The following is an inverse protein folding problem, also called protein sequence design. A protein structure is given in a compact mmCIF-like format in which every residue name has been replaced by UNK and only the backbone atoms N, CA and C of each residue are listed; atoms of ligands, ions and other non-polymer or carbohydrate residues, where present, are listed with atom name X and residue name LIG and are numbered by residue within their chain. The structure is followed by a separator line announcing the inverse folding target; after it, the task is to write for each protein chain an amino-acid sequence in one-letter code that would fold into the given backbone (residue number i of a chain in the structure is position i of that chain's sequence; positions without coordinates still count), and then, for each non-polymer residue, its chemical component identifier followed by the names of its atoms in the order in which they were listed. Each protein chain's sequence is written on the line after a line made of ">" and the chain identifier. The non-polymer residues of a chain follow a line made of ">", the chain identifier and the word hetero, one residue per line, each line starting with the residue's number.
data_IF_022828164573
#
_entry.id   IF_022828164573
#
_cell.length_a   1.000
_cell.length_b   1.000
_cell.length_c   1.000
_cell.angle_alpha   90.00
_cell.angle_beta   90.00
_cell.angle_gamma   90.00
#
_symmetry.space_group_name_H-M   'P 1'
#
loop_
_entity.id
_entity.type
_entity.pdbx_description
1 polymer ?
#
# COMPACT_ATOMS: atom_id res chain seq x y z
N UNK A 1 -0.68 7.86 -5.01
CA UNK A 1 -0.75 7.21 -6.61
C UNK A 1 0.52 6.29 -5.69
N UNK A 2 0.42 4.34 -6.89
CA UNK A 2 1.22 3.87 -6.61
C UNK A 2 2.50 3.92 -7.45
N UNK A 3 3.50 4.22 -7.67
CA UNK A 3 4.65 3.81 -7.82
C UNK A 3 5.58 2.73 -8.41
N UNK A 4 5.63 2.42 -9.56
CA UNK A 4 6.23 1.00 -10.00
C UNK A 4 7.88 1.57 -9.95
N UNK A 5 8.28 0.76 -9.26
CA UNK A 5 9.98 0.68 -8.95
C UNK A 5 11.08 -0.55 -9.67
N UNK A 6 9.46 -1.35 -9.85
CA UNK A 6 10.41 -2.76 -10.60
C UNK A 6 8.92 -3.51 -11.62
N UNK A 7 9.59 -4.04 -12.88
CA UNK A 7 8.50 -5.13 -12.99
C UNK A 7 7.66 -5.89 -12.28
N UNK A 8 5.99 -5.49 -12.29
CA UNK A 8 5.02 -5.47 -11.75
C UNK A 8 5.59 -5.28 -9.69
N UNK A 9 6.15 -4.87 -9.31
CA UNK A 9 6.80 -4.19 -7.97
C UNK A 9 6.63 -2.79 -7.87
N UNK A 10 5.13 -2.78 -7.65
CA UNK A 10 4.85 -1.24 -6.97
C UNK A 10 4.67 -1.04 -5.34
N UNK A 11 5.28 0.44 -5.29
CA UNK A 11 5.32 0.48 -3.98
C UNK A 11 4.18 2.02 -3.34
N UNK A 12 3.51 2.07 -2.64
CA UNK A 12 2.27 2.77 -2.43
C UNK A 12 2.55 3.07 -0.70
N UNK A 13 2.48 4.75 -0.62
CA UNK A 13 2.59 5.25 0.53
C UNK A 13 1.31 5.63 1.52
N UNK A 14 1.22 4.13 2.62
CA UNK A 14 -0.18 3.93 3.52
C UNK A 14 0.04 5.52 4.83
N UNK A 15 -0.96 6.05 4.98
CA UNK A 15 -0.80 6.91 5.81
C UNK A 15 -1.05 6.31 7.28
N UNK A 16 -0.33 6.74 7.94
CA UNK A 16 -0.36 6.56 10.00
C UNK A 16 -1.03 7.83 10.34
N UNK A 17 -2.71 8.06 10.36
CA UNK A 17 -3.12 9.20 11.15
C UNK A 17 -2.66 9.35 12.64
N UNK A 18 -2.34 10.34 13.64
CA UNK A 18 -1.93 10.57 14.56
C UNK A 18 -0.69 9.37 15.14
N UNK A 19 -0.13 8.84 14.11
CA UNK A 19 1.56 8.49 14.56
C UNK A 19 2.70 8.64 14.02
N UNK A 20 3.70 8.81 14.67
CA UNK A 20 5.07 9.49 14.58
C UNK A 20 5.70 8.96 13.46
N UNK A 21 5.47 8.20 12.85
CA UNK A 21 5.97 7.71 11.71
C UNK A 21 5.31 7.99 10.32
N UNK A 22 4.16 8.81 10.23
CA UNK A 22 3.19 9.47 9.85
C UNK A 22 2.57 8.60 8.49
N UNK A 23 3.19 7.12 8.07
CA UNK A 23 2.49 6.63 6.54
C UNK A 23 4.40 5.47 7.20
N UNK A 24 3.57 4.27 6.19
CA UNK A 24 4.76 3.00 5.95
C UNK A 24 4.74 3.24 4.32
N UNK A 25 5.45 2.54 3.99
CA UNK A 25 5.84 1.74 2.39
C UNK A 25 4.74 0.68 2.41
N UNK A 26 3.84 0.37 1.93
CA UNK A 26 3.27 -0.71 1.02
C UNK A 26 3.82 -1.10 -0.16
N UNK A 27 3.80 -2.34 -0.29
CA UNK A 27 4.73 -2.93 -1.46
C UNK A 27 3.54 -4.01 -2.28
N UNK A 28 3.45 -3.85 -3.59
CA UNK A 28 2.27 -4.53 -4.43
C UNK A 28 3.34 -5.45 -5.38
N UNK A 29 2.85 -7.05 -5.19
CA UNK A 29 3.21 -7.25 -6.78
C UNK A 29 2.28 -8.29 -6.79
N UNK A 30 2.04 -7.44 -8.82
CA UNK A 30 1.16 -7.80 -9.67
C UNK A 30 1.20 -8.93 -9.89
N UNK A 31 0.66 -10.07 -9.98
CA UNK A 31 0.33 -11.13 -10.92
C UNK A 31 -0.61 -11.61 -12.22
N UNK A 32 -0.84 -12.05 -12.42
CA UNK A 32 -1.98 -12.45 -13.76
C UNK A 32 -3.42 -12.08 -13.31
N UNK A 33 -3.74 -13.25 -11.57
CA UNK A 33 -5.04 -13.59 -11.63
C UNK A 33 -5.01 -12.83 -9.92
N UNK A 34 -4.41 -12.32 -9.59
CA UNK A 34 -4.37 -12.12 -7.97
C UNK A 34 -2.69 -11.21 -7.67
N UNK A 35 -3.00 -10.22 -6.86
CA UNK A 35 -1.78 -9.45 -5.95
C UNK A 35 -1.53 -9.77 -4.64
N UNK A 36 -0.09 -9.69 -4.28
CA UNK A 36 0.32 -9.84 -2.77
C UNK A 36 0.53 -8.09 -2.81
N UNK A 37 0.26 -8.22 -1.81
CA UNK A 37 0.37 -6.94 -0.49
C UNK A 37 0.80 -7.10 0.54
N UNK A 38 2.01 -6.16 1.03
CA UNK A 38 2.94 -6.52 1.99
C UNK A 38 2.82 -5.33 2.63
N UNK A 39 2.63 -4.99 4.16
CA UNK A 39 2.65 -4.29 5.14
C UNK A 39 1.40 -3.09 4.43
N UNK A 40 0.17 -3.57 5.24
CA UNK A 40 -1.13 -2.76 4.92
C UNK A 40 -1.38 -1.65 5.75
N UNK A 41 -0.56 -1.61 6.55
CA UNK A 41 -0.72 -0.30 7.65
C UNK A 41 -1.48 -0.19 8.53
N UNK A 42 -2.83 0.06 9.79
CA UNK A 42 -3.34 -0.12 10.84
C UNK A 42 -4.59 -0.64 10.37
N UNK A 43 -5.61 -1.40 10.92
CA UNK A 43 -7.00 -0.87 10.93
C UNK A 43 -7.60 0.20 11.23
N UNK A 44 -7.83 1.00 10.03
CA UNK A 44 -8.12 2.06 9.93
C UNK A 44 -8.43 2.45 8.70
N UNK A 45 -10.05 3.46 8.75
CA UNK A 45 -10.26 3.84 7.22
C UNK A 45 -9.17 4.04 6.16
N UNK A 46 -8.75 5.49 6.73
CA UNK A 46 -7.34 6.35 6.06
C UNK A 46 -6.16 5.32 4.95
N UNK A 47 -5.62 3.88 5.71
CA UNK A 47 -5.08 3.27 5.38
C UNK A 47 -6.16 2.30 3.96
N UNK A 48 -7.14 1.61 4.67
CA UNK A 48 -7.87 0.77 4.04
C UNK A 48 -8.28 1.17 2.74
N UNK A 49 -8.78 2.92 2.56
CA UNK A 49 -8.55 3.87 1.09
C UNK A 49 -7.49 3.97 0.07
N UNK A 50 -6.58 3.85 0.64
CA UNK A 50 -5.24 3.89 -0.09
C UNK A 50 -4.92 2.42 -0.46
N UNK A 51 -5.49 1.10 0.02
CA UNK A 51 -5.09 -0.63 -0.39
C UNK A 51 -5.78 -1.08 -1.10
N UNK A 52 -7.29 -0.93 -1.25
CA UNK A 52 -8.60 -1.26 -1.72
C UNK A 52 -8.69 -0.46 -3.12
N UNK A 53 -8.87 -1.37 -4.07
CA UNK A 53 -8.99 -1.78 -5.52
C UNK A 53 -9.96 -0.37 -5.77
N UNK A 54 -9.67 0.82 -6.25
CA UNK A 54 -11.03 1.40 -7.02
C UNK A 54 -12.18 0.53 -7.89
#
# INVERSE_FOLDING_TARGET
>A
MAEEILPNLYKIEVPLPRNPLKAVNSYIIKANEKSLIIDTGMNREECLSVISPG
#
